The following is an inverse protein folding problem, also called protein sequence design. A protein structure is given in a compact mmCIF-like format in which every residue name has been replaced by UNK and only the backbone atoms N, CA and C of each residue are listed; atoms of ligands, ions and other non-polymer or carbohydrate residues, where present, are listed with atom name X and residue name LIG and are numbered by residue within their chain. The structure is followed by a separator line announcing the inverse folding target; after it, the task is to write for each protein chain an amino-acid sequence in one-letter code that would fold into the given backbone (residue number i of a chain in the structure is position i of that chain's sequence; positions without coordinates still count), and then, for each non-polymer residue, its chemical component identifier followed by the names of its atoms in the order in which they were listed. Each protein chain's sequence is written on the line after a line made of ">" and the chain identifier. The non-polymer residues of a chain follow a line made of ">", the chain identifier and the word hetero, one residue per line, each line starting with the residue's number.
data_IF_509176451932
#
_entry.id   IF_509176451932
#
_cell.length_a   1.000
_cell.length_b   1.000
_cell.length_c   1.000
_cell.angle_alpha   90.00
_cell.angle_beta   90.00
_cell.angle_gamma   90.00
#
_symmetry.space_group_name_H-M   'P 1'
#
loop_
_entity.id
_entity.type
_entity.pdbx_description
1 polymer ?
#
# COMPACT_ATOMS: atom_id res chain seq x y z
N UNK A 1 32.05 55.20 -17.31
CA UNK A 1 32.48 54.02 -17.48
C UNK A 1 31.36 53.21 -16.84
N UNK A 2 31.30 52.48 -18.20
CA UNK A 2 29.78 51.15 -17.80
C UNK A 2 29.73 50.20 -17.20
N UNK A 3 29.39 49.74 -16.14
CA UNK A 3 29.09 48.92 -15.58
C UNK A 3 27.54 48.57 -14.78
N UNK A 4 26.22 48.24 -15.80
CA UNK A 4 25.70 46.99 -15.43
C UNK A 4 25.62 46.20 -14.32
N UNK A 5 24.72 45.47 -13.69
CA UNK A 5 24.01 44.43 -12.81
C UNK A 5 22.53 44.72 -12.80
N UNK A 6 21.83 44.48 -13.53
CA UNK A 6 20.56 43.46 -13.31
C UNK A 6 21.27 42.48 -13.61
N UNK A 7 20.05 41.72 -12.61
CA UNK A 7 20.11 40.47 -12.65
C UNK A 7 20.91 39.41 -11.24
N UNK A 8 20.13 39.38 -10.26
CA UNK A 8 20.19 38.30 -9.29
C UNK A 8 18.47 38.44 -8.48
N UNK A 9 17.98 37.44 -9.70
CA UNK A 9 16.17 37.05 -9.40
C UNK A 9 16.05 35.90 -9.21
N UNK A 10 16.93 35.13 -9.70
CA UNK A 10 16.60 33.50 -10.86
C UNK A 10 17.18 32.75 -10.16
N UNK A 11 17.93 32.56 -8.47
CA UNK A 11 18.66 31.21 -8.06
C UNK A 11 17.55 30.82 -7.21
N UNK A 12 16.68 31.46 -6.34
CA UNK A 12 16.10 30.63 -5.40
C UNK A 12 14.84 29.67 -5.30
N UNK A 13 14.08 29.79 -6.80
CA UNK A 13 13.25 28.76 -6.97
C UNK A 13 13.49 26.79 -7.39
N UNK A 14 15.01 26.83 -7.51
CA UNK A 14 15.35 25.51 -7.88
C UNK A 14 15.79 24.75 -6.76
N UNK A 15 15.58 25.15 -5.56
CA UNK A 15 15.45 24.35 -4.44
C UNK A 15 14.40 23.57 -3.95
N UNK A 16 13.13 23.74 -3.99
CA UNK A 16 12.07 23.54 -4.06
C UNK A 16 11.63 22.04 -4.50
N UNK A 17 12.43 21.30 -5.35
CA UNK A 17 12.00 19.87 -6.22
C UNK A 17 12.52 18.81 -5.25
N UNK A 18 13.28 19.25 -4.27
CA UNK A 18 13.47 17.90 -3.28
C UNK A 18 12.94 17.40 -2.38
N UNK A 19 11.88 17.50 -2.15
CA UNK A 19 11.21 16.80 -0.81
C UNK A 19 9.53 15.93 -1.20
N UNK A 20 10.22 15.10 -2.15
CA UNK A 20 9.11 13.95 -2.36
C UNK A 20 10.66 12.56 -2.30
N UNK A 21 10.46 12.27 -0.90
CA UNK A 21 11.27 11.27 -0.47
C UNK A 21 10.29 9.98 -0.78
N UNK A 22 9.60 9.45 -1.27
CA UNK A 22 8.90 8.59 -1.44
C UNK A 22 8.12 8.00 -0.20
N UNK A 23 7.03 9.03 0.15
CA UNK A 23 5.76 8.11 0.31
C UNK A 23 5.24 7.40 -0.65
N UNK A 24 5.52 6.45 -0.33
CA UNK A 24 4.76 4.98 -0.98
C UNK A 24 4.01 5.24 -0.76
N UNK A 25 2.76 5.29 -1.58
CA UNK A 25 1.19 5.52 -1.17
C UNK A 25 1.20 3.90 0.01
N UNK A 26 0.44 4.90 1.48
CA UNK A 26 -0.09 3.53 2.08
C UNK A 26 -0.77 3.30 1.67
N UNK A 27 -0.89 1.33 1.19
CA UNK A 27 -1.41 0.92 0.29
C UNK A 27 -2.70 0.17 1.03
N UNK A 28 -3.96 0.97 1.28
CA UNK A 28 -4.45 0.68 2.32
C UNK A 28 -5.27 -0.80 1.56
N UNK A 29 -5.04 -1.66 2.07
CA UNK A 29 -5.37 -2.98 1.79
C UNK A 29 -6.18 -3.27 1.87
N UNK A 30 -6.60 -3.74 0.39
CA UNK A 30 -8.02 -3.75 -0.31
C UNK A 30 -8.61 -4.93 -0.48
N UNK A 31 -9.52 -5.22 0.44
CA UNK A 31 -10.60 -6.89 0.21
C UNK A 31 -10.89 -7.14 -1.32
N UNK A 32 -9.77 -8.40 -0.95
CA UNK A 32 -9.81 -9.38 -2.78
C UNK A 32 -10.87 -9.97 -2.94
N UNK A 33 -11.00 -11.29 -1.50
CA UNK A 33 -12.14 -12.11 -1.20
C UNK A 33 -11.64 -12.48 -0.10
N UNK A 34 -13.25 -13.34 0.00
CA UNK A 34 -13.40 -14.16 1.22
C UNK A 34 -13.59 -15.46 1.70
N UNK A 35 -13.00 -16.30 2.34
CA UNK A 35 -12.74 -17.84 2.28
C UNK A 35 -13.32 -18.55 3.70
N UNK A 36 -13.80 -19.53 3.41
CA UNK A 36 -14.31 -20.52 4.44
C UNK A 36 -12.82 -21.12 5.49
N UNK A 37 -11.93 -21.47 4.25
CA UNK A 37 -10.91 -22.02 4.76
C UNK A 37 -9.40 -21.56 5.09
N UNK A 38 -8.91 -21.57 6.01
CA UNK A 38 -7.72 -19.99 6.23
C UNK A 38 -6.27 -20.57 5.34
N UNK A 39 -6.10 -22.21 4.48
CA UNK A 39 -5.61 -22.17 3.29
C UNK A 39 -5.97 -21.79 2.76
N UNK A 40 -7.39 -21.72 1.90
CA UNK A 40 -7.08 -21.27 0.73
C UNK A 40 -7.41 -19.62 0.11
N UNK A 41 -7.24 -18.69 1.72
CA UNK A 41 -6.71 -17.70 1.76
C UNK A 41 -5.36 -17.14 1.64
N UNK A 42 -4.65 -18.25 2.38
CA UNK A 42 -2.68 -17.99 2.31
C UNK A 42 -2.58 -18.38 0.40
N UNK A 43 -3.22 -19.44 0.35
CA UNK A 43 -3.08 -19.91 -1.17
C UNK A 43 -2.86 -18.99 -2.21
N UNK A 44 -4.44 -18.50 -2.29
CA UNK A 44 -4.60 -17.38 -3.49
C UNK A 44 -3.97 -15.85 -2.81
N UNK A 45 -3.42 -15.87 -1.29
CA UNK A 45 -2.83 -15.04 -1.00
C UNK A 45 -0.92 -14.81 -1.62
N UNK A 46 -0.61 -16.28 -1.34
CA UNK A 46 0.14 -16.39 -2.31
C UNK A 46 0.62 -16.04 -4.05
N UNK A 47 -0.79 -16.98 -4.10
CA UNK A 47 -0.29 -16.97 -5.80
C UNK A 47 -0.62 -15.89 -6.05
N UNK A 48 -1.41 -14.73 -5.59
CA UNK A 48 -1.05 -13.19 -6.18
C UNK A 48 0.17 -12.90 -6.09
N UNK A 49 0.86 -12.92 -4.85
CA UNK A 49 2.76 -12.19 -4.78
C UNK A 49 3.28 -12.36 -6.04
N UNK A 50 3.26 -14.04 -5.92
CA UNK A 50 4.19 -14.74 -6.65
C UNK A 50 3.70 -14.40 -8.52
N UNK A 51 2.31 -13.81 -8.37
CA UNK A 51 2.03 -13.60 -10.11
C UNK A 51 2.11 -11.88 -10.32
N UNK A 52 2.47 -11.18 -9.24
CA UNK A 52 2.64 -10.23 -8.94
C UNK A 52 0.89 -8.93 -9.23
N UNK A 53 0.07 -9.74 -8.62
CA UNK A 53 -1.26 -9.22 -8.42
C UNK A 53 -1.52 -8.27 -7.28
N UNK A 54 -0.50 -8.63 -6.66
CA UNK A 54 -0.27 -7.39 -5.25
C UNK A 54 1.43 -8.06 -4.89
N UNK A 55 1.54 -6.62 -3.87
CA UNK A 55 3.06 -6.53 -3.44
C UNK A 55 3.44 -7.51 -2.13
N UNK A 56 1.96 -7.54 -1.37
CA UNK A 56 1.85 -7.87 -0.17
C UNK A 56 0.50 -8.50 -0.04
N UNK A 57 0.29 -9.65 1.15
CA UNK A 57 -1.14 -9.58 1.60
C UNK A 57 -1.32 -10.21 2.93
N UNK A 58 -2.72 -10.08 3.70
CA UNK A 58 -2.77 -10.19 4.82
C UNK A 58 -4.40 -11.65 4.36
N UNK A 59 -4.74 -12.08 5.72
CA UNK A 59 -5.45 -13.38 5.80
C UNK A 59 -6.21 -13.04 7.56
N UNK A 60 -7.29 -12.09 7.57
CA UNK A 60 -7.63 -11.70 8.42
C UNK A 60 -9.00 -12.86 8.87
N UNK A 61 -9.27 -13.52 10.36
CA UNK A 61 -9.91 -14.43 10.48
C UNK A 61 -11.28 -13.29 11.71
N UNK A 62 -12.67 -13.22 11.04
CA UNK A 62 -13.47 -12.68 10.86
C UNK A 62 -14.87 -14.08 11.59
N UNK A 63 -15.00 -13.88 13.34
CA UNK A 63 -15.59 -14.60 13.65
C UNK A 63 -17.05 -14.10 13.36
N UNK A 64 -18.31 -15.02 12.84
CA UNK A 64 -19.53 -14.35 13.25
C UNK A 64 -20.06 -14.99 14.55
N UNK A 65 -20.41 -14.14 15.74
CA UNK A 65 -21.54 -14.89 16.56
C UNK A 65 -19.99 -15.17 17.77
N UNK A 66 -20.78 -15.71 18.88
CA UNK A 66 -19.99 -16.32 20.14
C UNK A 66 -19.85 -17.70 20.36
N UNK A 67 -20.28 -18.73 19.32
CA UNK A 67 -20.37 -19.62 18.83
C UNK A 67 -18.79 -20.45 19.55
N UNK A 68 -18.95 -21.74 20.56
CA UNK A 68 -17.19 -22.51 20.11
C UNK A 68 -17.53 -23.93 19.42
N UNK A 69 -16.36 -24.11 18.70
CA UNK A 69 -15.74 -22.61 18.01
C UNK A 69 -16.69 -22.04 17.22
N UNK A 70 -15.40 -21.31 17.21
CA UNK A 70 -16.05 -19.46 16.49
C UNK A 70 -16.20 -20.17 15.00
N UNK A 71 -17.31 -20.47 14.42
CA UNK A 71 -17.66 -20.34 13.11
C UNK A 71 -17.44 -18.50 12.55
N UNK A 72 -16.90 -18.68 11.18
CA UNK A 72 -16.60 -17.06 10.58
C UNK A 72 -15.57 -17.54 9.45
N UNK A 73 -15.21 -16.09 8.27
CA UNK A 73 -14.77 -15.99 7.71
C UNK A 73 -13.20 -15.65 7.25
N UNK A 74 -12.24 -16.21 6.71
CA UNK A 74 -11.17 -15.19 6.45
C UNK A 74 -11.22 -14.15 5.23
N UNK A 75 -10.65 -13.15 5.50
CA UNK A 75 -10.61 -12.04 4.71
C UNK A 75 -9.68 -11.64 4.11
N UNK A 76 -9.15 -11.86 3.10
CA UNK A 76 -8.19 -11.84 1.91
C UNK A 76 -7.84 -9.86 1.98
N UNK A 77 -6.87 -9.06 2.42
CA UNK A 77 -6.73 -8.02 2.09
C UNK A 77 -5.10 -8.01 1.32
N UNK A 78 -4.65 -7.22 0.14
CA UNK A 78 -3.90 -6.99 -0.71
C UNK A 78 -3.51 -5.47 -1.47
#
# INVERSE_FOLDING_TARGET
>A
MHKVRNLLLTVALASGLAVSLGAMPAQAATLRNVYYDSSDCYRYGSYGVQNGLWTSYTCTFVSNGSSTPPYGFWFLYA
#
